data_IF_625030636040
#
_entry.id   IF_625030636040
#
_cell.length_a   1.000
_cell.length_b   1.000
_cell.length_c   1.000
_cell.angle_alpha   90.00
_cell.angle_beta   90.00
_cell.angle_gamma   90.00
#
_symmetry.space_group_name_H-M   'P 1'
#
loop_
_entity.id
_entity.type
_entity.pdbx_description
1 polymer ?
#
# COMPACT_ATOMS: atom_id res chain seq x y z
N UNK A 1 -4.94 -16.14 -0.23
CA UNK A 1 -5.58 -15.64 -1.47
C UNK A 1 -5.28 -14.33 -1.02
N UNK A 2 -3.87 -13.76 -1.84
CA UNK A 2 -3.06 -12.14 -0.82
C UNK A 2 -4.42 -11.34 -1.13
N UNK A 3 -4.93 -10.65 -0.11
CA UNK A 3 -6.02 -9.36 -0.08
C UNK A 3 -5.17 -8.56 -0.95
N UNK A 4 -3.88 -8.05 -1.45
CA UNK A 4 -3.46 -6.96 -2.04
C UNK A 4 -3.61 -7.41 -3.21
N UNK A 5 -4.51 -6.99 -4.15
CA UNK A 5 -4.29 -7.30 -5.31
C UNK A 5 -4.03 -5.88 -6.38
N UNK A 6 -2.95 -6.06 -7.56
CA UNK A 6 -2.52 -5.09 -8.18
C UNK A 6 -3.61 -3.95 -8.63
N UNK A 7 -3.67 -2.69 -9.06
CA UNK A 7 -5.02 -2.09 -9.33
C UNK A 7 -5.95 -2.03 -8.14
N UNK A 8 -6.41 -2.58 -6.47
CA UNK A 8 -7.39 -2.02 -5.66
C UNK A 8 -7.08 -1.46 -5.10
N UNK A 9 -7.48 -0.60 -4.82
CA UNK A 9 -7.60 0.57 -3.66
C UNK A 9 -7.39 0.05 -2.21
N UNK A 10 -6.68 1.36 -1.74
CA UNK A 10 -6.12 0.86 -0.75
C UNK A 10 -6.22 2.38 0.21
N UNK A 11 -6.45 2.17 1.16
CA UNK A 11 -6.28 3.55 2.61
C UNK A 11 -5.21 2.87 3.48
N UNK A 12 -4.18 4.33 3.68
CA UNK A 12 -3.30 3.79 4.93
C UNK A 12 -3.09 5.62 6.06
N UNK A 13 -2.30 5.09 6.76
CA UNK A 13 -2.40 6.65 7.73
C UNK A 13 -1.00 6.97 7.16
N UNK A 14 -0.53 8.64 6.80
CA UNK A 14 0.73 9.31 6.40
C UNK A 14 1.30 9.14 7.27
N UNK A 15 2.56 9.75 7.37
CA UNK A 15 3.45 10.18 8.69
C UNK A 15 2.91 10.61 9.73
N UNK A 16 2.02 11.66 9.07
CA UNK A 16 1.71 13.06 9.78
C UNK A 16 0.10 12.67 10.62
N UNK A 17 -0.11 11.19 9.95
CA UNK A 17 -1.72 10.37 10.80
C UNK A 17 -2.83 11.24 9.80
N UNK A 18 -2.66 11.15 8.54
CA UNK A 18 -3.79 11.95 7.74
C UNK A 18 -3.94 10.54 7.01
N UNK A 19 -5.35 10.61 6.60
CA UNK A 19 -5.30 9.20 5.76
C UNK A 19 -5.39 9.58 4.44
N UNK A 20 -4.61 8.89 3.74
CA UNK A 20 -4.26 8.69 2.44
C UNK A 20 -5.08 7.51 1.79
N UNK A 21 -5.16 7.64 0.19
CA UNK A 21 -5.19 7.17 -0.23
C UNK A 21 -4.94 6.76 -1.59
N UNK A 22 -5.18 5.23 -2.37
CA UNK A 22 -4.47 5.54 -3.68
C UNK A 22 -4.40 3.69 -4.30
N UNK A 23 -4.07 3.39 -5.33
CA UNK A 23 -3.93 1.84 -5.29
C UNK A 23 -2.81 1.40 -5.42
N UNK A 24 -3.02 -0.25 -5.11
CA UNK A 24 -1.78 -1.15 -5.42
C UNK A 24 -1.08 -0.93 -6.80
N UNK A 25 0.04 -0.36 -7.17
CA UNK A 25 0.59 -0.79 -8.01
C UNK A 25 2.08 -1.87 -8.38
N UNK A 26 2.31 -2.53 -7.24
CA UNK A 26 2.75 -3.50 -7.13
C UNK A 26 2.99 -3.97 -5.93
N UNK A 27 3.66 -5.33 -5.64
CA UNK A 27 3.65 -6.15 -4.10
C UNK A 27 4.81 -6.77 -4.22
N UNK A 28 5.58 -6.84 -3.46
CA UNK A 28 6.72 -7.06 -3.49
C UNK A 28 7.27 -7.50 -1.62
N UNK A 29 7.77 -8.72 -1.79
CA UNK A 29 8.46 -9.81 -0.29
C UNK A 29 9.87 -9.75 -0.15
N UNK A 30 10.22 -8.99 0.90
CA UNK A 30 11.69 -9.28 1.65
C UNK A 30 11.97 -10.33 1.87
N UNK A 31 13.16 -10.74 1.67
CA UNK A 31 13.68 -11.83 2.36
C UNK A 31 13.51 -12.29 3.94
N UNK A 32 13.46 -11.32 4.81
CA UNK A 32 11.97 -11.15 6.10
C UNK A 32 10.97 -11.89 6.02
N UNK A 33 10.29 -12.29 4.90
CA UNK A 33 9.13 -12.51 4.84
C UNK A 33 7.89 -11.15 4.61
N UNK A 34 8.17 -10.08 5.01
CA UNK A 34 7.77 -8.92 5.08
C UNK A 34 6.95 -8.66 3.66
N UNK A 35 5.62 -8.62 3.55
CA UNK A 35 4.73 -7.84 2.29
C UNK A 35 5.02 -6.33 2.51
N UNK A 36 5.88 -5.73 1.05
CA UNK A 36 5.95 -5.13 0.54
C UNK A 36 4.63 -4.14 -0.24
N UNK A 37 4.20 -3.01 -0.48
CA UNK A 37 3.04 -2.68 -0.99
C UNK A 37 3.68 -1.66 -1.91
N UNK A 38 3.27 -1.34 -2.64
CA UNK A 38 3.86 0.05 -3.76
C UNK A 38 2.59 0.21 -4.25
N UNK A 39 2.33 1.39 -3.52
CA UNK A 39 0.82 2.34 -3.83
C UNK A 39 0.98 3.73 -4.55
N UNK A 40 0.33 3.82 -5.79
CA UNK A 40 -0.11 5.13 -6.46
C UNK A 40 -0.65 5.89 -5.70
N UNK A 41 -0.41 6.94 -4.90
CA UNK A 41 -1.34 7.91 -4.25
C UNK A 41 -2.37 9.03 -5.90
N UNK A 42 -3.67 8.96 -5.06
CA UNK A 42 -4.55 10.00 -5.66
C UNK A 42 -3.40 11.11 -6.11
N UNK A 43 -2.93 11.60 -5.46
CA UNK A 43 -1.48 12.55 -5.48
C UNK A 43 -0.91 12.86 -6.44
N UNK A 44 -0.48 11.17 -7.13
CA UNK A 44 0.52 11.37 -8.13
C UNK A 44 1.69 10.72 -7.76
N UNK A 45 1.77 10.93 -5.93
CA UNK A 45 3.00 10.21 -5.47
C UNK A 45 3.01 8.61 -5.41
N UNK A 46 3.80 7.85 -5.59
CA UNK A 46 4.18 6.90 -5.18
C UNK A 46 4.56 6.44 -3.62
N UNK A 47 4.09 5.46 -2.73
CA UNK A 47 4.69 5.23 -1.45
C UNK A 47 5.28 3.77 -1.39
N UNK A 48 5.73 2.83 -0.70
CA UNK A 48 6.16 1.86 -0.06
C UNK A 48 5.87 1.86 0.70
N UNK A 49 4.53 1.00 1.42
CA UNK A 49 4.66 0.47 3.06
C UNK A 49 4.09 -0.98 3.45
N UNK A 50 4.82 -1.28 4.55
CA UNK A 50 4.21 -2.87 4.53
C UNK A 50 3.26 -2.86 4.77
N UNK A 51 2.35 -4.36 4.48
CA UNK A 51 1.19 -4.64 3.97
C UNK A 51 0.52 -4.47 5.45
N UNK A 52 0.99 -4.20 6.70
CA UNK A 52 0.53 -4.09 8.15
C UNK A 52 -0.20 -3.19 8.30
N UNK A 53 0.34 -2.01 7.45
CA UNK A 53 0.38 -0.44 7.92
C UNK A 53 -0.99 -0.46 6.42
N UNK A 54 -1.08 -1.09 5.60
CA UNK A 54 -2.39 -0.76 4.40
C UNK A 54 -3.41 -1.27 4.97
N UNK A 55 -4.63 -1.28 4.76
CA UNK A 55 -6.14 -1.29 4.76
C UNK A 55 -6.59 -1.18 3.15
N UNK A 56 -7.30 -2.43 3.29
CA UNK A 56 -7.89 -2.89 1.71
C UNK A 56 -9.66 -1.88 1.84
N UNK A 57 -9.61 -1.27 0.88
CA UNK A 57 -11.05 -0.50 0.62
C UNK A 57 -12.65 -1.41 0.76
#
# INVERSE_FOLDING_TARGET
MSIFIIGSRVFFYDSAGRLARGVIESTSRTADGTLLIVIKRDSGETVTLPAAGVSNG
#
